data_IF_565372640334
#
_entry.id   IF_565372640334
#
_cell.length_a   1.000
_cell.length_b   1.000
_cell.length_c   1.000
_cell.angle_alpha   90.00
_cell.angle_beta   90.00
_cell.angle_gamma   90.00
#
_symmetry.space_group_name_H-M   'P 1'
#
loop_
_entity.id
_entity.type
_entity.pdbx_description
1 polymer ?
#
# COMPACT_ATOMS: atom_id res chain seq x y z
N UNK A 1 9.81 -4.16 -14.67
CA UNK A 1 9.39 -4.50 -13.39
C UNK A 1 7.97 -4.30 -13.35
N UNK A 2 7.50 -2.86 -13.44
CA UNK A 2 5.88 -2.58 -12.87
C UNK A 2 4.90 -3.05 -13.44
N UNK A 3 5.54 -3.45 -14.95
CA UNK A 3 4.39 -3.78 -16.24
C UNK A 3 4.39 -5.48 -15.70
N UNK A 4 5.36 -6.32 -15.50
CA UNK A 4 6.00 -7.48 -15.33
C UNK A 4 4.88 -8.47 -14.24
N UNK A 5 4.84 -7.36 -13.10
CA UNK A 5 3.72 -7.40 -11.69
C UNK A 5 2.06 -7.67 -12.13
N UNK A 6 1.81 -6.27 -12.81
CA UNK A 6 0.86 -6.13 -13.44
C UNK A 6 0.33 -7.65 -14.56
N UNK A 7 1.35 -7.96 -15.35
CA UNK A 7 0.91 -9.03 -16.12
C UNK A 7 0.88 -10.49 -15.74
N UNK A 8 2.15 -10.48 -15.01
CA UNK A 8 1.51 -11.82 -13.82
C UNK A 8 0.26 -11.89 -12.93
N UNK A 9 -0.32 -10.52 -12.41
CA UNK A 9 -1.17 -10.78 -11.66
C UNK A 9 -2.59 -10.78 -12.57
N UNK A 10 -2.78 -10.75 -14.16
CA UNK A 10 -3.57 -10.61 -15.24
C UNK A 10 -3.68 -12.04 -15.57
N UNK A 11 -2.25 -12.77 -15.55
CA UNK A 11 -2.24 -14.41 -16.06
C UNK A 11 -2.69 -15.00 -14.85
N UNK A 12 -2.80 -14.52 -13.70
CA UNK A 12 -3.13 -15.81 -12.34
C UNK A 12 -4.86 -15.18 -12.04
N UNK A 13 -5.54 -15.07 -13.57
CA UNK A 13 -6.38 -14.26 -13.42
C UNK A 13 -7.19 -12.85 -12.53
N UNK A 14 -6.46 -12.38 -11.97
CA UNK A 14 -6.62 -10.83 -11.17
C UNK A 14 -7.48 -9.70 -11.89
N UNK A 15 -8.93 -9.96 -11.83
CA UNK A 15 -9.72 -8.93 -12.42
C UNK A 15 -10.54 -8.00 -11.78
N UNK A 16 -9.39 -6.62 -11.28
CA UNK A 16 -10.11 -5.80 -10.27
C UNK A 16 -11.11 -4.75 -10.83
N UNK A 17 -12.26 -4.56 -9.62
CA UNK A 17 -13.22 -3.48 -10.12
C UNK A 17 -12.51 -2.09 -9.32
N UNK A 18 -11.41 -2.36 -8.69
CA UNK A 18 -11.18 -0.82 -8.26
C UNK A 18 -9.17 -1.10 -8.10
N UNK A 19 -8.21 -0.31 -7.91
CA UNK A 19 -6.92 -0.32 -7.48
C UNK A 19 -6.90 0.73 -6.92
N UNK A 20 -5.83 0.39 -6.04
CA UNK A 20 -5.04 1.35 -4.81
C UNK A 20 -3.23 1.21 -5.26
N UNK A 21 -2.99 2.10 -5.18
CA UNK A 21 -1.55 2.19 -4.88
C UNK A 21 -1.48 2.81 -3.48
N UNK A 22 -1.06 2.60 -2.29
CA UNK A 22 -0.93 3.39 -0.90
C UNK A 22 0.33 4.36 -0.95
N UNK A 23 1.17 4.24 -1.32
CA UNK A 23 2.91 4.94 -1.60
C UNK A 23 2.61 5.40 -3.22
N UNK A 24 2.38 5.36 -4.02
CA UNK A 24 2.49 5.55 -5.56
C UNK A 24 3.31 6.26 -5.64
N UNK A 25 4.38 7.08 -5.47
CA UNK A 25 5.52 7.87 -5.77
C UNK A 25 5.14 8.61 -7.26
N UNK A 26 5.56 8.82 -8.43
CA UNK A 26 5.38 8.98 -9.63
C UNK A 26 4.69 8.28 -10.38
N UNK A 27 4.03 7.62 -9.37
CA UNK A 27 2.73 6.89 -10.44
C UNK A 27 3.19 5.25 -11.76
N UNK A 28 3.93 5.41 -11.01
CA UNK A 28 4.83 3.79 -11.85
C UNK A 28 3.99 3.00 -12.03
N UNK A 29 3.58 2.28 -11.35
CA UNK A 29 3.01 0.89 -10.39
C UNK A 29 1.02 1.19 -11.39
N UNK A 30 0.74 2.21 -11.00
CA UNK A 30 -0.41 2.83 -10.97
C UNK A 30 -0.91 2.65 -12.52
N UNK A 31 0.39 3.63 -13.27
CA UNK A 31 0.07 3.72 -14.43
C UNK A 31 0.29 2.06 -15.36
N UNK A 32 0.82 1.32 -14.84
CA UNK A 32 0.82 -0.27 -14.94
C UNK A 32 -0.33 -1.11 -15.20
N UNK A 33 -0.57 -0.69 -13.67
CA UNK A 33 -1.97 -0.91 -13.47
C UNK A 33 -2.96 -1.02 -14.36
N UNK A 34 -3.29 0.67 -14.53
CA UNK A 34 -4.66 1.11 -15.10
C UNK A 34 -4.32 0.71 -16.49
N UNK A 35 -3.27 0.28 -17.35
CA UNK A 35 -2.60 -0.39 -18.69
C UNK A 35 -3.01 -1.44 -18.38
N UNK A 36 -2.79 -2.18 -17.93
CA UNK A 36 -3.18 -3.64 -17.66
C UNK A 36 -4.47 -4.35 -17.74
N UNK A 37 -5.05 -3.71 -16.45
CA UNK A 37 -6.63 -3.15 -16.14
C UNK A 37 -7.70 -2.26 -16.67
N UNK A 38 -7.73 -2.52 -18.17
CA UNK A 38 -8.47 -1.42 -18.46
C UNK A 38 -10.13 -1.58 -17.88
N UNK A 39 -10.96 -2.08 -17.60
CA UNK A 39 -12.51 -2.39 -16.84
C UNK A 39 -12.30 -1.80 -15.56
N UNK A 40 -10.94 -1.33 -15.32
CA UNK A 40 -10.82 -0.76 -13.33
C UNK A 40 -12.02 0.79 -13.63
N UNK A 41 -13.04 0.75 -12.84
CA UNK A 41 -13.96 1.80 -12.58
C UNK A 41 -13.28 2.79 -11.72
N UNK A 42 -12.81 2.26 -10.71
CA UNK A 42 -11.82 3.57 -10.12
C UNK A 42 -10.43 2.74 -9.39
N UNK A 43 -9.36 3.95 -9.58
CA UNK A 43 -7.81 4.42 -8.90
C UNK A 43 -7.80 5.11 -8.14
N UNK A 44 -7.00 4.54 -6.99
CA UNK A 44 -6.53 5.67 -6.27
C UNK A 44 -4.92 5.61 -5.83
N UNK A 45 -4.33 6.99 -5.76
CA UNK A 45 -2.82 6.94 -5.62
C UNK A 45 -2.73 8.13 -4.68
N UNK A 46 -1.79 7.32 -4.01
CA UNK A 46 -1.44 8.24 -2.43
C UNK A 46 -0.02 8.60 -2.09
N UNK A 47 0.55 9.64 -1.84
CA UNK A 47 1.97 9.38 -1.54
C UNK A 47 1.82 11.05 -0.75
N UNK A 48 3.15 10.71 0.71
CA UNK A 48 3.31 11.55 1.15
C UNK A 48 3.77 13.07 0.63
N UNK A 49 4.76 12.79 -0.48
CA UNK A 49 5.30 13.74 -1.43
C UNK A 49 4.20 14.74 -2.48
N UNK A 50 4.13 15.73 -1.76
CA UNK A 50 3.07 17.04 -2.85
C UNK A 50 3.92 16.91 -4.22
N UNK A 51 5.16 16.44 -4.31
CA UNK A 51 5.80 17.08 -5.55
C UNK A 51 5.73 15.24 -6.63
N UNK A 52 5.66 14.34 -5.72
CA UNK A 52 5.45 12.90 -6.15
C UNK A 52 4.06 13.14 -7.15
N UNK A 53 3.24 13.50 -6.11
CA UNK A 53 1.58 13.26 -6.78
C UNK A 53 1.33 14.73 -7.64
N UNK A 54 2.18 15.73 -7.92
CA UNK A 54 1.80 16.77 -9.08
C UNK A 54 2.35 15.89 -9.85
N UNK A 55 3.34 15.51 -10.07
CA UNK A 55 4.44 14.63 -11.30
C UNK A 55 3.43 13.36 -11.66
N UNK A 56 2.73 12.79 -10.49
CA UNK A 56 1.87 11.36 -10.75
C UNK A 56 0.60 11.93 -11.71
N UNK A 57 0.09 13.09 -11.13
CA UNK A 57 -1.07 13.64 -11.77
C UNK A 57 -0.51 13.93 -13.42
N UNK A 58 0.13 14.31 -13.90
CA UNK A 58 0.43 15.31 -15.07
C UNK A 58 1.12 14.16 -15.93
N UNK A 59 1.44 12.85 -15.56
CA UNK A 59 1.64 11.43 -16.30
C UNK A 59 0.06 10.88 -16.55
N UNK A 60 -0.46 10.92 -14.96
CA UNK A 60 -1.60 9.29 -15.46
C UNK A 60 -3.21 10.40 -15.53
N UNK A 61 -2.90 12.06 -15.49
CA UNK A 61 -4.17 12.28 -16.18
C UNK A 61 -4.46 11.98 -17.71
N UNK A 62 -3.15 11.65 -18.37
CA UNK A 62 -3.25 11.66 -19.74
C UNK A 62 -4.05 10.29 -19.81
N UNK A 63 -4.01 9.10 -18.94
CA UNK A 63 -4.34 7.71 -19.32
C UNK A 63 -5.26 7.56 -18.97
N UNK A 64 -6.51 8.17 -17.56
CA UNK A 64 -7.52 8.12 -16.98
C UNK A 64 -8.07 9.47 -16.70
N UNK A 65 -9.37 9.20 -16.68
CA UNK A 65 -10.05 10.79 -16.58
C UNK A 65 -10.26 10.96 -15.02
N UNK A 66 -10.20 11.98 -14.58
CA UNK A 66 -10.30 12.48 -13.37
C UNK A 66 -11.24 11.72 -12.14
N UNK A 67 -12.50 11.29 -13.25
CA UNK A 67 -14.25 10.30 -12.73
C UNK A 67 -13.62 9.03 -12.03
N UNK A 68 -12.32 8.49 -12.73
CA UNK A 68 -12.00 7.29 -12.35
C UNK A 68 -10.30 7.54 -11.46
N UNK A 69 -9.57 8.23 -11.97
CA UNK A 69 -8.78 8.57 -10.85
C UNK A 69 -8.49 9.40 -10.64
N UNK A 70 -8.09 8.98 -8.80
CA UNK A 70 -8.03 10.02 -7.96
C UNK A 70 -6.61 9.87 -7.01
N UNK A 71 -5.54 11.19 -7.44
CA UNK A 71 -4.36 11.58 -6.69
C UNK A 71 -4.62 12.24 -5.63
N UNK A 72 -3.98 11.90 -4.37
CA UNK A 72 -4.04 13.17 -3.16
C UNK A 72 -2.64 12.87 -2.26
N UNK A 73 -2.25 14.10 -2.14
CA UNK A 73 -1.29 14.28 -0.81
C UNK A 73 -1.64 13.53 0.59
N UNK A 74 -1.50 12.35 0.54
CA UNK A 74 -1.59 11.67 2.00
C UNK A 74 -0.41 10.70 3.01
N UNK A 75 -0.39 10.98 3.95
CA UNK A 75 0.37 9.96 5.08
C UNK A 75 -0.58 8.38 4.82
N UNK A 76 0.61 8.00 4.80
CA UNK A 76 0.02 6.08 4.86
C UNK A 76 -0.79 5.84 5.99
N UNK A 77 0.14 6.66 7.52
CA UNK A 77 -0.16 6.16 8.50
C UNK A 77 -1.87 6.97 9.35
N UNK A 78 -2.23 7.80 8.28
CA UNK A 78 -3.25 8.41 8.95
C UNK A 78 -4.17 8.36 8.24
N UNK A 79 -4.20 7.56 7.11
CA UNK A 79 -5.14 7.01 6.47
C UNK A 79 -6.30 5.97 7.11
N UNK A 80 -7.16 5.98 7.24
CA UNK A 80 -8.37 4.84 7.46
C UNK A 80 -8.36 3.71 6.53
N UNK A 81 -7.58 3.13 6.13
CA UNK A 81 -7.55 2.09 5.09
C UNK A 81 -8.58 1.38 5.04
N UNK A 82 -9.21 0.84 5.97
CA UNK A 82 -10.87 -0.14 5.86
C UNK A 82 -11.72 0.96 5.21
N UNK A 83 -11.80 2.11 5.85
CA UNK A 83 -12.80 2.97 4.85
C UNK A 83 -12.58 3.13 3.64
N UNK A 84 -11.35 3.68 3.17
CA UNK A 84 -10.83 3.52 1.79
C UNK A 84 -10.64 2.23 0.55
N UNK A 85 -10.91 1.69 1.54
CA UNK A 85 -11.13 0.03 0.82
C UNK A 85 -12.84 -0.25 0.45
N UNK A 86 -13.20 -0.26 1.50
CA UNK A 86 -14.94 -0.48 1.72
C UNK A 86 -15.97 0.24 0.92
N UNK A 87 -15.19 1.60 0.57
CA UNK A 87 -15.41 2.82 -0.44
C UNK A 87 -15.67 2.58 -2.10
N UNK A 88 -15.07 1.60 -2.08
CA UNK A 88 -14.74 1.26 -3.60
C UNK A 88 -15.19 -0.15 -3.82
N UNK A 89 -15.60 -0.25 -5.17
CA UNK A 89 -16.35 -0.93 -6.46
C UNK A 89 -15.14 -2.19 -6.37
N UNK A 90 -15.60 -3.62 -5.63
CA UNK A 90 -14.82 -4.88 -5.42
C UNK A 90 -14.67 -5.86 -6.64
N UNK A 91 -14.12 -6.32 -6.95
CA UNK A 91 -13.03 -6.60 -6.50
C UNK A 91 -11.70 -5.61 -6.38
N UNK A 92 -11.39 -5.52 -5.06
CA UNK A 92 -10.02 -4.32 -4.77
C UNK A 92 -9.01 -4.52 -5.12
N UNK A 93 -7.65 -4.47 -5.87
CA UNK A 93 -6.32 -4.74 -6.03
C UNK A 93 -5.68 -3.78 -5.47
N UNK A 94 -4.84 -4.06 -4.40
CA UNK A 94 -3.70 -2.80 -4.04
C UNK A 94 -2.43 -3.79 -4.46
N UNK A 95 -1.56 -2.61 -4.85
CA UNK A 95 -0.56 -2.61 -5.15
C UNK A 95 0.60 -1.64 -5.15
N UNK A 96 1.59 -2.18 -4.57
CA UNK A 96 2.92 -1.34 -4.14
C UNK A 96 3.91 -1.77 -4.15
N UNK A 97 4.85 -0.97 -3.90
CA UNK A 97 6.17 -0.88 -3.64
C UNK A 97 6.58 -0.20 -2.31
N UNK A 98 6.30 -0.84 -0.87
CA UNK A 98 6.39 0.41 0.20
C UNK A 98 7.82 0.80 0.57
N UNK A 99 8.29 1.62 1.09
CA UNK A 99 9.92 2.03 1.58
C UNK A 99 10.47 1.21 2.12
N UNK A 100 11.28 0.49 2.45
CA UNK A 100 12.59 -0.69 2.86
C UNK A 100 13.27 0.02 4.07
N UNK A 101 12.46 0.53 4.87
CA UNK A 101 13.45 1.52 5.66
C UNK A 101 13.26 0.83 7.03
N UNK A 102 14.07 0.39 8.24
CA UNK A 102 13.42 0.53 9.52
C UNK A 102 13.29 1.68 10.45
N UNK A 103 12.62 1.76 11.20
CA UNK A 103 12.00 3.14 12.26
C UNK A 103 13.47 3.31 13.16
N UNK A 104 14.39 2.85 13.10
CA UNK A 104 15.86 3.43 13.99
C UNK A 104 16.17 4.15 12.65
N UNK A 105 16.26 3.86 11.48
CA UNK A 105 16.95 4.52 10.34
C UNK A 105 15.71 5.95 10.41
N UNK A 106 14.82 5.78 10.39
CA UNK A 106 14.15 7.14 10.32
C UNK A 106 14.20 8.13 11.48
N UNK A 107 13.75 7.59 12.39
CA UNK A 107 14.53 7.80 14.10
C UNK A 107 15.64 8.96 14.09
N UNK A 108 16.92 8.32 12.69
CA UNK A 108 17.97 8.98 13.40
C UNK A 108 17.92 9.90 11.91
N UNK A 109 17.17 9.64 11.21
CA UNK A 109 16.64 10.96 9.79
C UNK A 109 15.73 12.28 10.16
N UNK A 110 15.47 12.13 11.48
CA UNK A 110 14.50 13.52 12.25
C UNK A 110 13.25 13.25 11.82
N UNK A 111 12.80 12.13 10.66
CA UNK A 111 11.71 12.00 10.20
C UNK A 111 10.55 11.65 10.84
N UNK A 112 9.52 12.85 10.65
CA UNK A 112 8.37 12.31 12.14
C UNK A 112 7.40 11.34 11.71
N UNK A 113 7.44 10.97 10.37
CA UNK A 113 6.93 9.64 9.94
C UNK A 113 7.12 8.59 10.26
N UNK A 114 6.51 8.05 11.25
CA UNK A 114 6.82 6.68 11.87
C UNK A 114 5.12 6.19 12.75
N UNK A 115 5.24 4.66 12.46
CA UNK A 115 3.73 4.51 12.83
C UNK A 115 3.22 5.04 14.16
N UNK A 116 1.60 5.29 14.58
CA UNK A 116 1.63 5.18 16.38
C UNK A 116 1.70 4.35 17.00
N UNK A 117 2.81 4.80 17.71
CA UNK A 117 3.13 3.79 19.17
C UNK A 117 1.65 3.05 19.48
N UNK A 118 2.02 2.05 18.86
CA UNK A 118 0.68 1.04 19.55
C UNK A 118 0.75 -0.31 20.25
N UNK A 119 0.92 -0.60 21.37
CA UNK A 119 1.15 -2.17 21.04
C UNK A 119 0.65 -3.30 20.86
N UNK A 120 1.45 -3.46 19.49
CA UNK A 120 1.08 -4.14 18.08
C UNK A 120 0.71 -5.73 18.42
N UNK A 121 1.60 -6.27 18.74
CA UNK A 121 1.52 -7.79 19.56
C UNK A 121 1.18 -8.44 20.43
N UNK A 122 -0.26 -7.87 21.47
CA UNK A 122 -0.02 -8.46 22.35
C UNK A 122 1.05 -9.39 23.49
N UNK A 123 2.09 -9.33 23.13
CA UNK A 123 3.26 -10.10 24.03
C UNK A 123 3.26 -9.12 25.04
N UNK A 124 3.24 -9.76 26.25
CA UNK A 124 3.94 -8.91 27.25
C UNK A 124 5.18 -9.68 27.65
N UNK A 125 5.73 -7.84 26.99
CA UNK A 125 7.16 -7.82 27.67
C UNK A 125 7.53 -6.73 27.17
N UNK A 126 8.48 -5.83 27.22
CA UNK A 126 9.16 -4.52 28.01
C UNK A 126 9.52 -4.15 26.32
N UNK A 127 9.50 -4.91 25.33
CA UNK A 127 9.83 -4.38 23.90
C UNK A 127 8.81 -4.31 23.17
N UNK A 128 7.42 -4.02 23.59
CA UNK A 128 6.58 -3.07 22.72
C UNK A 128 6.76 -1.47 23.96
N UNK A 129 6.84 -1.14 24.61
CA UNK A 129 7.17 -0.02 25.40
C UNK A 129 8.41 0.81 25.22
N UNK A 130 9.56 -0.30 24.36
CA UNK A 130 10.80 0.82 24.27
C UNK A 130 11.02 1.20 22.88
N UNK A 131 10.25 0.82 22.05
CA UNK A 131 10.91 1.28 20.67
C UNK A 131 12.29 1.35 19.68
N UNK A 132 12.75 0.26 20.61
CA UNK A 132 14.07 -0.45 19.70
C UNK A 132 13.89 -1.22 19.57
N UNK A 133 12.86 -2.11 18.86
CA UNK A 133 12.79 -2.92 18.11
C UNK A 133 13.21 -2.82 16.52
N UNK A 134 14.11 -2.99 16.04
CA UNK A 134 14.23 -2.74 14.65
C UNK A 134 13.28 -2.89 13.74
N UNK A 135 11.89 -2.58 13.77
CA UNK A 135 10.97 -2.59 13.20
C UNK A 135 10.99 -2.18 11.41
N UNK A 136 10.56 -2.97 10.20
CA UNK A 136 10.52 -3.06 9.16
C UNK A 136 9.34 -1.79 8.54
N UNK A 137 9.68 -0.90 8.74
CA UNK A 137 7.68 -0.24 8.19
C UNK A 137 7.38 -1.05 7.07
N UNK A 138 7.75 -1.39 6.45
CA UNK A 138 6.81 -1.95 5.34
C UNK A 138 5.81 -3.35 5.50
N UNK A 139 6.91 -4.06 6.97
CA UNK A 139 5.97 -4.65 7.61
C UNK A 139 5.00 -4.23 8.07
N UNK A 140 4.52 -3.04 9.48
CA UNK A 140 3.99 -2.83 9.86
C UNK A 140 2.51 -1.96 8.91
N UNK A 141 2.90 -1.69 7.39
CA UNK A 141 1.85 -1.10 6.39
C UNK A 141 1.31 -1.86 6.36
N UNK A 142 2.26 -2.98 5.44
CA UNK A 142 1.52 -4.60 4.63
C UNK A 142 0.75 -5.33 5.74
N UNK A 143 0.48 -5.07 6.90
CA UNK A 143 -0.35 -5.72 8.31
C UNK A 143 -1.38 -5.12 8.41
N UNK A 144 -1.79 -3.74 8.21
CA UNK A 144 -2.95 -2.66 8.71
C UNK A 144 -3.24 -3.07 7.04
N UNK A 145 -2.98 -3.20 5.97
CA UNK A 145 -3.35 -3.60 4.44
C UNK A 145 -4.20 -4.85 4.58
N UNK A 146 -3.55 -5.94 5.23
CA UNK A 146 -3.75 -6.81 5.39
C UNK A 146 -5.43 -6.45 6.51
N UNK A 147 -5.42 -6.00 7.20
CA UNK A 147 -6.76 -6.33 8.27
C UNK A 147 -7.83 -5.09 7.47
N UNK A 148 -7.15 -4.03 6.99
CA UNK A 148 -8.16 -3.55 6.10
C UNK A 148 -8.96 -3.88 5.25
N UNK A 149 -8.30 -5.22 4.50
CA UNK A 149 -8.58 -5.66 2.97
C UNK A 149 -9.79 -6.93 3.95
N UNK A 150 -9.92 -7.48 5.10
CA UNK A 150 -10.85 -7.95 5.54
C UNK A 150 -12.08 -8.06 5.58
N UNK A 151 -12.76 -9.13 4.89
CA UNK A 151 -14.30 -8.88 4.58
C UNK A 151 -14.32 -8.21 2.75
N UNK A 152 -13.26 -7.70 2.19
CA UNK A 152 -13.42 -7.22 1.11
C UNK A 152 -12.66 -8.06 -0.34
N UNK A 153 -13.14 -8.70 -0.88
CA UNK A 153 -12.72 -9.37 -2.28
C UNK A 153 -11.88 -8.69 -2.66
N UNK A 154 -10.51 -8.88 -2.55
CA UNK A 154 -9.20 -8.10 -2.92
C UNK A 154 -8.30 -9.11 -3.13
N UNK A 155 -7.21 -8.60 -3.62
CA UNK A 155 -5.72 -8.70 -3.93
C UNK A 155 -4.84 -7.93 -3.09
N UNK A 156 -3.83 -8.30 -2.14
CA UNK A 156 -2.70 -7.46 -1.81
C UNK A 156 -1.13 -8.27 -3.00
N UNK A 157 -0.94 -7.27 -3.62
CA UNK A 157 0.13 -7.30 -4.48
C UNK A 157 1.81 -6.44 -3.74
N UNK A 158 2.61 -6.76 -3.22
CA UNK A 158 3.36 -5.61 -2.81
C UNK A 158 5.47 -6.25 -2.79
N UNK A 159 6.02 -5.44 -3.91
CA UNK A 159 7.22 -5.54 -3.93
C UNK A 159 7.94 -5.19 -1.85
N UNK A 160 8.24 -6.14 -1.80
CA UNK A 160 8.85 -6.45 -0.38
C UNK A 160 9.79 -7.47 0.30
N UNK A 161 10.45 -7.40 0.83
CA UNK A 161 11.59 -8.43 1.49
C UNK A 161 11.16 -9.44 1.68
N UNK A 162 11.74 -10.99 1.19
CA UNK A 162 11.13 -12.08 1.24
C UNK A 162 11.32 -12.57 3.02
N UNK A 163 11.93 -11.69 3.92
CA UNK A 163 11.23 -11.93 5.21
C UNK A 163 10.29 -11.07 5.71
N UNK A 164 9.92 -10.40 5.39
CA UNK A 164 8.62 -9.50 5.13
C UNK A 164 7.54 -9.94 4.93
N UNK A 165 7.27 -10.57 3.55
CA UNK A 165 6.35 -11.68 3.19
C UNK A 165 6.21 -12.75 3.69
N UNK A 166 7.15 -13.21 4.39
CA UNK A 166 6.52 -14.80 5.12
C UNK A 166 5.87 -14.02 6.67
N UNK A 167 6.60 -13.24 6.95
CA UNK A 167 5.85 -12.62 8.29
C UNK A 167 4.18 -12.37 8.03
N UNK A 168 4.13 -11.80 6.74
CA UNK A 168 2.81 -11.53 6.75
C UNK A 168 1.95 -12.99 6.09
N UNK A 169 2.50 -13.67 5.67
CA UNK A 169 1.93 -14.84 5.23
C UNK A 169 0.73 -15.55 6.72
N UNK A 170 2.25 -15.65 7.70
CA UNK A 170 2.32 -16.42 8.95
C UNK A 170 0.85 -15.18 9.66
N UNK A 171 1.03 -14.00 9.76
CA UNK A 171 -0.42 -13.28 10.19
C UNK A 171 -1.57 -12.92 9.68
N UNK A 172 -1.63 -13.32 8.31
CA UNK A 172 -2.91 -13.88 7.73
C UNK A 172 -3.09 -14.85 7.72
N UNK A 173 -2.98 -15.95 8.20
CA UNK A 173 -3.48 -17.54 8.21
C UNK A 173 -3.73 -17.70 9.48
N UNK A 174 -3.41 -16.50 10.63
CA UNK A 174 -4.07 -16.97 11.98
C UNK A 174 -5.25 -16.41 12.06
N UNK A 175 -5.82 -15.86 11.02
CA UNK A 175 -7.45 -14.98 10.69
C UNK A 175 -8.19 -15.46 10.39
#
# INVERSE_FOLDING_TARGET
>A
MAGEVCEFLRRRGTNPASIIEPTCGLGNLLAAALATFPDVVRALGMDINAQHIAAAQARLGRLAPTSRLELRVADFFDVSWREAISGLPAPVLVVGNPPWVTNSKLGILGSGNLPPKTNFRGVGGMEALTGRSNFDISEWMLMRLVEALHGTPSTLAMLCKTSVARKILTFSWDR
#
